data_IF_841845546271
#
_entry.id   IF_841845546271
#
_cell.length_a   1.000
_cell.length_b   1.000
_cell.length_c   1.000
_cell.angle_alpha   90.00
_cell.angle_beta   90.00
_cell.angle_gamma   90.00
#
_symmetry.space_group_name_H-M   'P 1'
#
loop_
_entity.id
_entity.type
_entity.pdbx_description
1 polymer ?
#
# COMPACT_ATOMS: atom_id res chain seq x y z
N UNK A 1 14.30 16.53 -23.50
CA UNK A 1 13.27 15.66 -22.61
C UNK A 1 12.22 16.08 -22.00
N UNK A 2 11.78 17.33 -21.84
CA UNK A 2 10.62 17.91 -20.88
C UNK A 2 9.39 18.03 -22.06
N UNK A 3 10.45 18.73 -23.49
CA UNK A 3 9.04 19.57 -24.46
C UNK A 3 8.45 18.21 -25.16
N UNK A 4 8.72 16.79 -25.21
CA UNK A 4 7.79 16.03 -25.64
C UNK A 4 6.69 15.61 -25.10
N UNK A 5 6.29 15.75 -23.72
CA UNK A 5 5.49 15.61 -22.94
C UNK A 5 4.40 15.95 -23.28
N UNK A 6 4.29 17.53 -23.62
CA UNK A 6 3.34 18.05 -23.10
C UNK A 6 1.93 18.07 -23.97
N UNK A 7 1.93 17.59 -25.40
CA UNK A 7 0.77 17.27 -26.01
C UNK A 7 -0.15 16.09 -26.16
N UNK A 8 0.05 14.88 -24.73
CA UNK A 8 -0.45 13.58 -24.75
C UNK A 8 -1.50 13.93 -23.77
N UNK A 9 -1.31 14.57 -23.04
CA UNK A 9 -2.30 14.46 -21.89
C UNK A 9 -3.27 15.79 -21.05
N UNK A 10 -4.02 16.25 -22.04
CA UNK A 10 -5.47 16.76 -21.10
C UNK A 10 -6.78 16.16 -21.43
N UNK A 11 -6.88 16.21 -20.43
CA UNK A 11 -8.80 16.05 -19.97
C UNK A 11 -8.54 15.46 -18.33
N UNK A 12 -8.94 16.38 -16.92
CA UNK A 12 -9.77 16.40 -16.23
C UNK A 12 -10.93 16.05 -16.19
N UNK A 13 -11.65 15.14 -15.25
CA UNK A 13 -13.16 14.56 -14.92
C UNK A 13 -13.48 14.98 -13.65
N UNK A 14 -14.30 15.80 -13.41
CA UNK A 14 -14.89 16.20 -11.79
C UNK A 14 -16.01 14.60 -11.48
N UNK A 15 -15.66 14.43 -10.12
CA UNK A 15 -17.23 13.56 -9.55
C UNK A 15 -18.01 14.75 -8.82
N UNK A 16 -19.28 14.45 -8.63
CA UNK A 16 -20.48 14.82 -8.55
C UNK A 16 -20.34 14.69 -6.70
N UNK A 17 -20.77 15.34 -5.95
CA UNK A 17 -21.41 15.06 -4.44
C UNK A 17 -22.68 14.54 -3.94
N UNK A 18 -23.34 14.16 -3.04
CA UNK A 18 -24.58 13.74 -2.72
C UNK A 18 -24.89 14.18 -1.56
N UNK A 19 -26.38 14.68 -1.50
CA UNK A 19 -27.11 15.22 -0.64
C UNK A 19 -28.10 14.30 0.14
N UNK A 20 -27.72 14.56 1.07
CA UNK A 20 -29.03 13.68 2.44
C UNK A 20 -30.06 14.90 2.45
N UNK A 21 -31.94 13.92 2.71
CA UNK A 21 -33.02 14.72 3.08
C UNK A 21 -33.23 14.83 4.46
N UNK A 22 -34.05 15.99 4.25
CA UNK A 22 -34.68 16.37 5.53
C UNK A 22 -36.03 15.27 6.22
N UNK A 23 -36.30 15.23 7.05
CA UNK A 23 -37.94 14.70 7.64
C UNK A 23 -37.89 15.51 8.54
N UNK A 24 -39.74 16.39 8.35
CA UNK A 24 -40.38 17.53 9.39
C UNK A 24 -41.26 16.78 10.35
N UNK A 25 -41.14 17.28 11.66
CA UNK A 25 -41.38 16.84 12.85
C UNK A 25 -43.66 16.98 12.99
N UNK A 26 -44.42 16.10 13.73
CA UNK A 26 -45.55 15.62 14.06
C UNK A 26 -45.78 16.50 15.27
N UNK A 27 -46.79 17.08 15.92
CA UNK A 27 -47.22 17.66 17.02
C UNK A 27 -47.72 16.59 18.17
N UNK A 28 -47.96 17.20 19.36
CA UNK A 28 -47.98 16.12 20.32
C UNK A 28 -50.00 16.26 20.89
N UNK A 29 -50.37 14.82 21.44
CA UNK A 29 -51.50 14.78 21.79
C UNK A 29 -51.43 13.90 23.17
N UNK A 30 -52.06 14.69 23.58
CA UNK A 30 -52.61 14.53 25.35
C UNK A 30 -51.91 13.66 26.23
N UNK A 31 -51.86 13.94 27.56
CA UNK A 31 -51.45 13.96 28.94
C UNK A 31 -52.15 12.65 30.08
N UNK A 32 -52.14 11.68 30.00
CA UNK A 32 -52.72 10.94 31.17
C UNK A 32 -51.83 10.68 32.14
N UNK A 33 -52.12 10.77 33.64
CA UNK A 33 -51.52 10.88 34.13
C UNK A 33 -52.17 9.27 34.96
N UNK A 34 -51.10 8.08 35.06
CA UNK A 34 -51.54 6.88 36.51
C UNK A 34 -50.12 6.68 36.61
N UNK A 35 -49.23 6.73 37.35
CA UNK A 35 -48.66 5.50 38.61
C UNK A 35 -49.11 4.23 38.23
N UNK A 36 -47.86 3.94 37.18
CA UNK A 36 -46.65 1.97 37.24
C UNK A 36 -46.70 1.95 36.30
N UNK A 37 -45.35 2.42 35.98
CA UNK A 37 -44.15 1.64 34.80
C UNK A 37 -43.27 1.15 35.11
N UNK A 38 -43.34 0.11 34.88
CA UNK A 38 -42.17 -0.94 34.54
C UNK A 38 -41.50 -0.24 33.34
N UNK A 39 -40.21 -0.02 33.50
CA UNK A 39 -39.49 0.50 32.62
C UNK A 39 -40.16 -0.13 31.14
N UNK A 40 -40.51 -0.07 29.94
CA UNK A 40 -41.21 -0.41 28.86
C UNK A 40 -39.89 -0.08 28.10
N UNK A 41 -38.89 -1.43 27.49
CA UNK A 41 -37.95 -1.43 26.81
C UNK A 41 -38.04 -0.47 25.63
N UNK A 42 -36.81 0.56 25.79
CA UNK A 42 -36.41 1.19 24.44
C UNK A 42 -36.60 2.56 25.08
N UNK A 43 -37.36 3.30 25.98
CA UNK A 43 -37.02 4.61 25.79
C UNK A 43 -36.10 4.72 26.97
N UNK A 44 -34.83 5.90 26.59
CA UNK A 44 -34.22 6.23 27.69
C UNK A 44 -34.60 7.08 28.47
N UNK A 45 -34.79 6.42 30.18
CA UNK A 45 -35.21 7.98 30.91
C UNK A 45 -34.26 8.70 31.34
N UNK A 46 -34.65 10.15 31.40
CA UNK A 46 -34.21 11.54 31.50
C UNK A 46 -33.15 11.21 33.05
N UNK A 47 -33.49 10.17 33.87
CA UNK A 47 -32.71 9.50 35.10
C UNK A 47 -31.12 8.87 34.54
N UNK A 48 -31.42 8.24 33.46
CA UNK A 48 -29.96 7.03 32.93
C UNK A 48 -28.83 7.77 32.26
N UNK A 49 -29.42 9.37 32.05
CA UNK A 49 -28.22 10.02 31.28
C UNK A 49 -27.49 11.58 32.25
N UNK A 50 -27.29 11.19 33.09
CA UNK A 50 -26.52 11.52 34.32
C UNK A 50 -25.00 11.61 34.43
N UNK A 51 -24.38 12.88 34.63
CA UNK A 51 -22.63 12.47 34.34
C UNK A 51 -22.28 11.80 35.08
N UNK A 52 -22.67 11.50 36.43
CA UNK A 52 -22.52 10.43 37.12
C UNK A 52 -22.27 8.68 36.88
N UNK A 53 -22.79 8.40 35.82
CA UNK A 53 -22.66 6.99 35.59
C UNK A 53 -21.79 6.43 34.48
N UNK A 54 -20.83 7.55 34.32
CA UNK A 54 -19.51 7.16 33.61
C UNK A 54 -19.05 5.78 34.00
N UNK A 55 -19.02 4.60 33.72
CA UNK A 55 -18.84 3.04 34.27
C UNK A 55 -17.16 3.41 34.52
N UNK A 56 -17.56 3.61 36.07
CA UNK A 56 -15.86 2.71 36.66
C UNK A 56 -15.51 1.59 36.68
N UNK A 57 -14.14 1.55 36.24
CA UNK A 57 -13.99 0.07 36.45
C UNK A 57 -14.04 -0.45 37.22
N UNK A 58 -14.84 -1.89 37.08
CA UNK A 58 -15.02 -2.52 38.64
C UNK A 58 -14.36 -2.52 39.71
N UNK A 59 -13.21 -2.27 39.62
CA UNK A 59 -12.42 -2.53 40.69
C UNK A 59 -12.48 -1.29 41.74
N UNK A 60 -13.11 0.04 40.82
CA UNK A 60 -13.21 1.37 41.91
C UNK A 60 -15.10 1.90 41.81
N UNK A 61 -16.10 0.30 42.02
CA UNK A 61 -17.27 0.79 42.29
C UNK A 61 -17.22 1.70 43.46
N UNK A 62 -16.57 1.28 44.23
CA UNK A 62 -16.80 2.27 45.67
C UNK A 62 -16.40 3.34 45.88
N UNK A 63 -15.62 4.26 44.67
CA UNK A 63 -14.80 5.57 44.97
C UNK A 63 -16.08 6.29 44.33
N UNK A 64 -17.06 5.79 43.58
CA UNK A 64 -18.36 6.59 42.91
C UNK A 64 -17.62 8.13 42.06
N UNK A 65 -18.13 8.62 41.20
CA UNK A 65 -18.03 9.56 40.19
C UNK A 65 -17.37 10.67 41.18
N UNK A 66 -16.45 11.70 41.34
CA UNK A 66 -16.05 13.04 41.48
C UNK A 66 -17.54 13.48 41.88
N UNK A 67 -17.81 14.21 42.93
CA UNK A 67 -19.06 15.02 43.38
C UNK A 67 -20.58 14.46 42.64
N UNK A 68 -20.31 12.96 43.02
CA UNK A 68 -21.66 12.60 42.78
C UNK A 68 -21.93 12.14 43.89
N UNK A 69 -22.97 12.49 44.60
CA UNK A 69 -23.38 11.22 45.84
C UNK A 69 -24.92 10.91 45.84
N UNK A 70 -24.71 9.50 44.83
CA UNK A 70 -26.31 9.13 45.46
C UNK A 70 -26.93 8.60 46.45
N UNK A 71 -27.93 8.80 46.55
CA UNK A 71 -28.92 8.21 47.85
C UNK A 71 -28.92 6.49 47.81
N UNK A 72 -28.28 6.13 48.55
CA UNK A 72 -28.46 4.64 48.89
C UNK A 72 -29.55 4.20 50.00
N UNK A 73 -30.12 2.80 49.97
CA UNK A 73 -31.19 2.40 51.16
C UNK A 73 -30.78 2.23 52.33
N UNK A 74 -29.28 1.95 52.86
CA UNK A 74 -28.06 1.91 53.94
C UNK A 74 -27.58 3.26 54.22
N UNK A 75 -28.07 4.57 53.79
CA UNK A 75 -27.51 5.74 54.07
C UNK A 75 -27.64 5.45 55.54
N UNK A 76 -26.98 6.58 56.51
CA UNK A 76 -26.52 6.47 57.63
C UNK A 76 -27.76 7.01 58.46
N UNK A 77 -28.05 8.29 57.54
CA UNK A 77 -29.11 9.49 57.73
C UNK A 77 -30.38 8.65 57.88
N UNK A 78 -30.72 6.96 57.32
CA UNK A 78 -31.75 6.09 57.41
C UNK A 78 -31.90 5.46 58.29
N UNK A 79 -30.95 5.41 59.23
CA UNK A 79 -30.77 5.52 60.44
C UNK A 79 -31.26 5.74 61.81
N UNK A 80 -32.92 5.21 61.85
CA UNK A 80 -33.53 5.71 62.74
C UNK A 80 -33.40 5.12 64.25
N UNK A 81 -32.26 5.55 65.11
CA UNK A 81 -31.87 5.28 66.55
C UNK A 81 -32.82 6.48 67.38
N UNK A 82 -33.33 5.98 68.77
CA UNK A 82 -34.47 6.60 69.67
C UNK A 82 -34.02 8.05 69.60
N UNK A 83 -32.60 8.57 69.30
CA UNK A 83 -32.15 9.94 70.08
C UNK A 83 -32.25 10.63 68.65
N UNK A 84 -32.48 10.11 67.62
CA UNK A 84 -32.39 11.07 66.32
C UNK A 84 -34.27 10.93 65.85
N UNK A 85 -34.94 10.42 66.01
CA UNK A 85 -36.44 10.08 66.76
C UNK A 85 -36.86 11.50 67.48
N UNK A 86 -36.15 11.66 68.52
CA UNK A 86 -36.45 12.46 69.36
C UNK A 86 -35.84 14.13 69.29
N UNK A 87 -35.20 13.82 68.37
CA UNK A 87 -33.99 15.32 68.32
C UNK A 87 -34.00 15.86 67.22
N UNK A 88 -34.36 14.91 65.78
CA UNK A 88 -34.19 15.19 64.65
C UNK A 88 -32.91 14.43 64.10
N UNK A 89 -32.70 14.86 63.06
CA UNK A 89 -31.09 14.33 62.58
C UNK A 89 -30.31 15.58 62.55
N UNK A 90 -29.10 15.77 63.15
CA UNK A 90 -28.40 16.69 63.75
C UNK A 90 -26.98 15.84 63.11
N UNK A 91 -26.40 16.77 61.91
CA UNK A 91 -24.93 16.65 61.04
C UNK A 91 -24.01 17.25 62.34
N UNK A 92 -23.04 16.75 62.99
CA UNK A 92 -22.32 17.70 63.88
C UNK A 92 -21.31 18.54 63.08
N UNK A 93 -21.53 19.87 62.81
CA UNK A 93 -21.14 20.67 62.24
C UNK A 93 -19.55 20.85 62.88
N UNK A 94 -18.37 20.22 62.20
CA UNK A 94 -17.14 20.14 62.43
C UNK A 94 -16.42 21.57 63.07
N UNK A 95 -16.19 21.63 64.59
CA UNK A 95 -15.80 22.52 65.31
C UNK A 95 -14.57 23.56 65.00
N UNK A 96 -13.62 23.34 63.83
CA UNK A 96 -12.71 23.67 62.44
C UNK A 96 -13.29 24.53 61.60
N UNK A 97 -14.59 24.33 61.24
CA UNK A 97 -15.09 25.19 59.99
C UNK A 97 -15.22 26.80 60.29
N UNK A 98 -15.17 27.11 61.77
CA UNK A 98 -15.14 28.38 62.09
C UNK A 98 -14.05 28.80 62.52
N UNK A 99 -13.13 27.68 63.56
CA UNK A 99 -12.18 28.31 63.43
C UNK A 99 -10.94 28.29 62.24
N UNK A 100 -11.20 27.47 61.09
CA UNK A 100 -10.61 27.30 59.64
C UNK A 100 -10.78 28.79 59.25
N UNK A 101 -12.07 29.17 58.93
CA UNK A 101 -12.37 30.51 58.72
C UNK A 101 -11.72 31.81 59.57
N UNK A 102 -11.36 31.43 60.67
CA UNK A 102 -10.72 32.48 62.02
C UNK A 102 -9.26 32.41 61.77
N UNK A 103 -9.02 31.79 61.55
CA UNK A 103 -7.51 31.24 61.28
C UNK A 103 -6.74 31.65 59.55
N UNK A 104 -7.44 31.14 58.34
CA UNK A 104 -7.33 32.31 57.25
C UNK A 104 -7.83 33.69 57.15
N UNK A 105 -8.87 33.89 57.75
CA UNK A 105 -8.74 35.52 58.12
C UNK A 105 -7.80 36.62 59.00
N UNK A 106 -7.26 35.66 59.97
CA UNK A 106 -6.12 36.41 60.69
C UNK A 106 -5.11 36.25 60.44
N UNK A 107 -4.33 35.15 59.59
CA UNK A 107 -3.02 35.41 58.99
C UNK A 107 -3.20 35.49 57.84
N UNK A 108 -2.27 36.78 57.38
CA UNK A 108 -1.82 37.32 56.40
C UNK A 108 -0.90 36.47 55.42
N UNK A 109 -1.57 35.22 54.98
CA UNK A 109 -0.49 34.16 54.21
C UNK A 109 0.03 34.94 53.11
N UNK A 110 -0.33 35.94 52.45
CA UNK A 110 -0.01 36.62 51.52
C UNK A 110 1.77 36.60 51.26
N UNK A 111 2.49 36.38 52.76
CA UNK A 111 3.93 36.91 52.92
C UNK A 111 4.89 36.10 52.15
N UNK A 112 4.63 34.60 51.89
CA UNK A 112 5.66 33.84 50.87
C UNK A 112 4.39 33.26 49.50
N UNK A 113 4.01 34.84 48.94
CA UNK A 113 3.23 34.17 47.29
C UNK A 113 4.19 33.30 46.37
N UNK A 114 5.52 34.03 46.00
CA UNK A 114 6.51 32.99 45.63
C UNK A 114 7.24 32.28 45.73
N UNK A 115 7.24 31.84 47.05
CA UNK A 115 7.53 29.95 47.39
C UNK A 115 6.29 29.17 47.15
N UNK A 116 5.25 29.83 47.61
CA UNK A 116 3.87 28.90 47.13
C UNK A 116 3.74 28.43 45.98
N UNK A 117 3.75 29.32 45.27
CA UNK A 117 3.10 29.68 43.73
C UNK A 117 4.91 28.63 42.89
N UNK A 118 5.64 28.51 42.99
CA UNK A 118 6.90 27.74 42.41
C UNK A 118 6.74 26.16 43.50
N UNK A 119 6.43 25.94 44.80
CA UNK A 119 5.19 24.63 44.87
C UNK A 119 4.34 24.28 44.46
N UNK A 120 3.74 24.60 44.36
CA UNK A 120 2.69 24.38 43.35
C UNK A 120 2.55 24.06 42.09
N UNK A 121 3.33 24.99 41.42
CA UNK A 121 3.76 25.04 40.10
C UNK A 121 4.62 23.33 39.70
N UNK A 122 5.56 22.95 40.86
CA UNK A 122 6.36 21.83 40.85
C UNK A 122 5.53 20.77 40.97
N UNK A 123 4.29 20.86 42.05
CA UNK A 123 3.40 19.89 41.83
C UNK A 123 2.29 19.65 41.21
N UNK A 124 1.75 20.58 40.59
CA UNK A 124 0.88 20.30 38.94
C UNK A 124 1.82 19.84 38.04
N UNK A 125 3.23 20.10 37.70
CA UNK A 125 4.03 19.55 36.57
C UNK A 125 4.61 18.56 37.00
N UNK A 126 4.78 17.64 38.23
CA UNK A 126 4.72 16.54 38.49
C UNK A 126 3.44 15.65 38.46
N UNK A 127 2.40 16.26 38.66
CA UNK A 127 1.27 15.29 38.21
C UNK A 127 0.89 15.51 36.49
N UNK A 128 1.54 16.54 35.92
CA UNK A 128 1.12 16.34 34.43
C UNK A 128 1.91 15.31 33.91
N UNK A 129 3.21 15.50 34.39
CA UNK A 129 4.41 14.56 34.08
C UNK A 129 3.80 13.37 34.07
N UNK A 130 3.26 12.45 35.61
CA UNK A 130 3.23 11.52 35.88
C UNK A 130 2.17 10.83 34.98
N UNK A 131 0.99 11.87 34.62
CA UNK A 131 -0.15 11.33 33.78
C UNK A 131 -0.11 11.42 32.44
N UNK A 132 1.13 12.40 31.88
CA UNK A 132 1.76 11.79 30.38
C UNK A 132 2.17 10.80 30.47
N UNK A 133 2.98 10.29 31.20
CA UNK A 133 3.72 8.62 31.25
C UNK A 133 2.59 7.67 31.54
N UNK A 134 1.24 8.14 32.31
CA UNK A 134 0.36 6.82 31.92
C UNK A 134 -0.19 6.45 30.65
N UNK A 135 -0.88 7.86 30.44
CA UNK A 135 -1.06 7.89 29.12
C UNK A 135 -0.53 7.60 27.65
N UNK A 136 1.13 7.55 27.42
CA UNK A 136 1.82 6.97 26.86
C UNK A 136 2.04 5.39 26.93
N UNK A 137 1.85 4.47 28.12
CA UNK A 137 1.92 3.53 28.97
C UNK A 137 0.59 2.32 28.17
N UNK A 138 -0.39 3.32 27.62
CA UNK A 138 -1.32 2.62 26.65
C UNK A 138 -0.84 1.64 25.78
N UNK A 139 0.01 2.33 24.85
CA UNK A 139 0.63 1.46 23.84
C UNK A 139 1.48 0.27 24.29
N UNK A 140 2.23 0.00 25.32
CA UNK A 140 2.72 -1.24 26.00
C UNK A 140 1.70 -2.30 26.08
N UNK A 141 0.39 -1.74 26.67
CA UNK A 141 -0.30 -3.21 26.51
C UNK A 141 -0.64 -3.73 24.86
N UNK A 142 -0.59 -2.74 23.91
CA UNK A 142 -0.33 -3.27 22.27
C UNK A 142 0.15 -3.93 21.31
N UNK A 143 0.97 -4.64 22.72
CA UNK A 143 1.77 -5.93 22.07
C UNK A 143 0.62 -6.83 22.08
N UNK A 144 0.65 -7.02 20.35
CA UNK A 144 -0.43 -7.89 20.08
C UNK A 144 0.19 -8.96 20.29
N UNK A 145 -1.18 -9.67 21.04
CA UNK A 145 -1.28 -11.53 21.72
C UNK A 145 -0.69 -12.06 20.53
N UNK A 146 0.26 -13.29 20.90
CA UNK A 146 0.78 -14.07 19.64
C UNK A 146 -0.41 -14.77 18.74
N UNK A 147 -1.52 -14.92 19.32
CA UNK A 147 -2.93 -15.36 18.37
C UNK A 147 -3.36 -14.47 17.50
N UNK A 148 -3.33 -13.15 17.79
CA UNK A 148 -3.50 -11.81 16.85
C UNK A 148 -2.35 -11.52 15.91
N UNK A 149 -1.82 -12.05 15.50
CA UNK A 149 -0.72 -11.84 14.86
C UNK A 149 -0.78 -12.80 13.20
N UNK A 150 -1.00 -12.07 12.37
CA UNK A 150 -1.60 -13.25 10.69
C UNK A 150 -0.28 -14.02 10.78
N UNK A 151 -1.13 -15.29 10.37
CA UNK A 151 -0.02 -16.75 9.77
C UNK A 151 -0.39 -16.94 8.54
N UNK A 152 0.50 -17.55 8.00
CA UNK A 152 0.37 -18.41 7.01
C UNK A 152 -0.86 -19.16 6.74
N UNK A 153 -1.93 -19.95 6.40
CA UNK A 153 -2.56 -21.12 6.19
C UNK A 153 -2.01 -22.56 6.39
N UNK A 154 -2.22 -23.14 7.51
CA UNK A 154 -1.71 -24.44 7.09
C UNK A 154 -1.70 -24.82 5.98
N UNK A 155 0.27 -25.87 5.37
CA UNK A 155 -0.17 -25.95 4.24
C UNK A 155 -0.76 -27.57 4.24
N UNK A 156 -1.33 -27.64 3.26
CA UNK A 156 -2.33 -28.72 2.57
C UNK A 156 -2.71 -28.98 1.72
N UNK A 157 -1.77 -30.13 0.90
CA UNK A 157 -1.20 -30.31 -0.76
C UNK A 157 -2.74 -30.73 -1.26
N UNK A 158 -3.54 -31.24 -0.68
CA UNK A 158 -4.60 -31.39 -1.04
C UNK A 158 -5.78 -30.38 -1.22
N UNK A 159 -5.69 -29.06 -0.47
CA UNK A 159 -6.59 -27.77 -0.58
C UNK A 159 -5.73 -26.59 -0.85
N UNK A 160 -4.16 -26.97 -0.89
CA UNK A 160 -3.67 -25.60 -1.61
C UNK A 160 -4.57 -24.85 -2.81
N UNK A 161 -4.51 -25.74 -3.81
CA UNK A 161 -5.18 -24.96 -4.83
C UNK A 161 -6.46 -24.49 -4.57
N UNK A 162 -7.53 -25.17 -4.22
CA UNK A 162 -9.29 -24.70 -3.65
C UNK A 162 -8.79 -23.04 -2.51
N UNK A 163 -7.78 -23.49 -2.05
CA UNK A 163 -7.81 -22.48 -1.16
C UNK A 163 -7.44 -21.11 -1.32
N UNK A 164 -6.14 -21.32 -2.73
CA UNK A 164 -5.69 -20.09 -3.25
C UNK A 164 -6.92 -19.57 -4.32
N UNK A 165 -7.46 -20.35 -4.57
CA UNK A 165 -8.37 -19.96 -5.25
C UNK A 165 -9.33 -19.00 -4.95
N UNK A 166 -10.01 -19.78 -3.34
CA UNK A 166 -10.78 -19.04 -2.83
C UNK A 166 -9.78 -17.48 -2.38
N UNK A 167 -8.66 -17.73 -2.32
CA UNK A 167 -8.57 -16.46 -1.49
C UNK A 167 -8.10 -15.36 -2.43
N UNK A 168 -7.79 -15.81 -3.67
CA UNK A 168 -7.40 -14.82 -4.55
C UNK A 168 -8.86 -13.97 -5.27
N UNK A 169 -9.79 -15.38 -5.38
CA UNK A 169 -11.24 -14.78 -5.83
C UNK A 169 -12.08 -13.74 -4.29
N UNK A 170 -11.33 -14.13 -3.71
CA UNK A 170 -12.03 -13.14 -2.22
C UNK A 170 -11.17 -11.54 -2.57
N UNK A 171 -10.10 -11.85 -2.78
CA UNK A 171 -9.22 -10.27 -2.66
C UNK A 171 -9.91 -9.29 -3.74
N UNK A 172 -10.08 -9.81 -4.91
CA UNK A 172 -10.83 -8.97 -6.24
C UNK A 172 -11.96 -8.98 -5.90
N UNK A 173 -12.93 -9.82 -5.31
CA UNK A 173 -13.92 -9.10 -4.86
C UNK A 173 -14.39 -8.24 -4.19
N UNK A 174 -13.18 -7.88 -3.54
CA UNK A 174 -13.56 -6.56 -2.91
C UNK A 174 -13.42 -6.75 -1.28
N UNK A 175 -13.50 -7.78 -0.92
CA UNK A 175 -13.46 -8.67 0.93
C UNK A 175 -12.57 -7.63 1.74
N UNK A 176 -12.99 -7.44 3.01
CA UNK A 176 -12.26 -6.97 4.09
C UNK A 176 -11.18 -7.22 4.75
N UNK A 177 -9.92 -6.53 3.97
CA UNK A 177 -8.77 -7.01 4.62
C UNK A 177 -8.64 -7.73 5.59
N UNK A 178 -9.25 -7.47 6.89
CA UNK A 178 -9.15 -7.76 8.63
C UNK A 178 -9.82 -9.61 8.21
N UNK A 179 -10.61 -10.10 7.25
CA UNK A 179 -11.22 -11.69 7.18
C UNK A 179 -10.16 -12.06 6.54
N UNK A 180 -9.55 -11.37 5.38
CA UNK A 180 -8.67 -12.03 4.60
C UNK A 180 -7.15 -12.71 4.79
N UNK A 181 -6.90 -11.37 6.44
CA UNK A 181 -5.20 -11.71 6.82
C UNK A 181 -5.38 -13.22 8.12
N UNK A 182 -6.79 -13.75 7.73
CA UNK A 182 -6.32 -14.82 8.63
C UNK A 182 -6.27 -16.01 7.93
N UNK A 183 -6.40 -16.20 6.48
CA UNK A 183 -5.90 -17.35 5.78
C UNK A 183 -5.13 -17.02 4.63
N UNK A 184 -3.71 -16.97 4.76
CA UNK A 184 -2.63 -16.28 3.65
C UNK A 184 -2.10 -17.44 3.01
N UNK A 185 -2.17 -17.87 1.76
CA UNK A 185 -1.99 -18.83 0.91
C UNK A 185 -0.16 -18.70 1.27
N UNK A 186 0.30 -19.98 1.43
CA UNK A 186 1.75 -19.92 1.24
C UNK A 186 2.11 -19.77 -0.49
N UNK A 187 3.10 -18.96 -0.58
CA UNK A 187 4.42 -19.36 -1.89
C UNK A 187 5.45 -18.98 -1.71
N UNK A 188 6.18 -20.31 -2.10
CA UNK A 188 7.51 -20.55 -2.54
C UNK A 188 8.31 -19.37 -3.26
N UNK A 189 7.66 -19.21 -4.05
CA UNK A 189 7.93 -18.24 -5.51
C UNK A 189 7.08 -17.20 -5.69
N UNK A 190 8.00 -16.11 -5.77
CA UNK A 190 7.20 -15.11 -5.35
C UNK A 190 6.98 -14.46 -7.46
N UNK A 191 7.15 -14.56 -8.31
CA UNK A 191 7.18 -14.19 -8.96
C UNK A 191 5.83 -15.13 -9.75
N UNK A 192 5.10 -15.81 -8.94
CA UNK A 192 3.69 -16.68 -9.41
C UNK A 192 3.08 -15.63 -9.03
N UNK A 193 3.33 -14.57 -7.62
CA UNK A 193 2.27 -14.06 -7.63
C UNK A 193 1.61 -12.68 -8.53
N UNK A 194 2.50 -12.39 -9.49
CA UNK A 194 2.19 -11.51 -10.44
C UNK A 194 1.20 -12.36 -11.63
N UNK A 195 1.46 -13.97 -11.54
CA UNK A 195 0.46 -14.26 -12.50
C UNK A 195 -0.83 -14.47 -11.82
N UNK A 196 -1.05 -14.73 -10.21
CA UNK A 196 -2.32 -14.66 -9.50
C UNK A 196 -3.33 -13.41 -9.65
N UNK A 197 -2.20 -12.36 -9.69
CA UNK A 197 -2.81 -11.07 -10.10
C UNK A 197 -3.34 -10.80 -10.89
N UNK A 198 -2.88 -11.38 -12.02
CA UNK A 198 -3.40 -11.00 -13.14
C UNK A 198 -4.58 -11.48 -13.69
N UNK A 199 -4.39 -12.69 -13.39
CA UNK A 199 -5.69 -13.87 -13.84
C UNK A 199 -6.70 -13.93 -13.22
N UNK A 200 -6.55 -13.07 -11.94
CA UNK A 200 -7.73 -12.90 -11.35
C UNK A 200 -7.95 -10.99 -11.06
N UNK A 201 -7.51 -10.52 -11.77
CA UNK A 201 -7.38 -9.50 -12.20
C UNK A 201 -8.14 -8.57 -10.84
N UNK A 202 -7.10 -8.55 -10.23
CA UNK A 202 -6.73 -7.76 -8.85
C UNK A 202 -6.20 -6.17 -8.81
N UNK A 203 -7.20 -5.62 -8.15
CA UNK A 203 -6.62 -4.16 -8.03
C UNK A 203 -5.41 -4.12 -7.25
N UNK A 204 -4.69 -2.85 -7.75
CA UNK A 204 -2.98 -2.63 -7.30
C UNK A 204 -2.70 -2.65 -5.87
N UNK A 205 -4.01 -1.53 -5.30
CA UNK A 205 -4.07 -1.38 -3.87
C UNK A 205 -3.84 -2.46 -3.06
N UNK A 206 -4.92 -3.57 -3.69
CA UNK A 206 -4.77 -4.34 -2.70
C UNK A 206 -3.78 -5.94 -2.92
N UNK A 207 -3.36 -5.54 -4.09
CA UNK A 207 -2.29 -6.67 -4.58
C UNK A 207 -0.79 -6.26 -3.79
N UNK A 208 -0.97 -4.78 -3.55
CA UNK A 208 -0.01 -4.06 -2.72
C UNK A 208 0.27 -4.81 -1.65
N UNK A 209 -1.15 -4.59 -0.75
CA UNK A 209 -1.40 -4.94 0.73
C UNK A 209 -1.20 -6.57 0.76
N UNK A 210 -1.44 -7.56 -0.27
CA UNK A 210 -1.31 -8.94 -0.29
C UNK A 210 0.49 -8.83 -0.16
N UNK A 211 1.39 -8.44 -1.00
CA UNK A 211 2.77 -8.05 -0.88
C UNK A 211 3.23 -7.95 0.35
N UNK A 212 2.51 -6.62 1.09
CA UNK A 212 3.39 -6.47 2.42
C UNK A 212 3.22 -7.59 3.15
N UNK A 213 1.69 -7.68 3.39
CA UNK A 213 1.29 -9.09 4.60
C UNK A 213 2.37 -10.28 4.22
N UNK A 214 2.59 -10.37 2.94
CA UNK A 214 3.30 -11.80 2.59
C UNK A 214 4.89 -11.40 3.12
N UNK A 215 5.63 -10.14 2.67
CA UNK A 215 6.80 -9.89 3.57
C UNK A 215 6.99 -10.06 4.87
N UNK A 216 5.79 -9.05 5.58
CA UNK A 216 6.03 -9.12 7.06
C UNK A 216 5.51 -10.67 7.98
N UNK A 217 4.92 -11.53 6.52
CA UNK A 217 4.84 -13.08 7.66
C UNK A 217 6.14 -13.61 7.65
N UNK A 218 6.50 -13.86 6.39
CA UNK A 218 8.28 -13.96 6.48
C UNK A 218 8.71 -13.66 7.08
N UNK A 219 9.29 -12.83 7.20
CA UNK A 219 9.65 -11.52 8.53
C UNK A 219 9.66 -12.22 9.90
N UNK A 220 8.41 -12.49 10.44
CA UNK A 220 7.88 -13.03 11.33
C UNK A 220 8.24 -14.75 11.74
N UNK A 221 8.00 -15.35 10.66
CA UNK A 221 8.40 -16.36 10.72
C UNK A 221 10.01 -16.93 11.23
N UNK A 222 11.01 -16.21 10.67
CA UNK A 222 12.24 -16.06 10.80
C UNK A 222 12.80 -15.80 12.50
N UNK A 223 14.16 -16.60 11.97
CA UNK A 223 14.80 -16.50 13.75
C UNK A 223 15.24 -15.41 14.31
N UNK A 224 15.20 -14.75 15.33
CA UNK A 224 15.37 -13.60 16.42
C UNK A 224 16.60 -12.19 16.10
N UNK A 225 17.75 -13.84 15.32
CA UNK A 225 19.22 -12.84 15.17
C UNK A 225 19.15 -12.24 13.91
N UNK A 226 18.13 -12.37 12.93
CA UNK A 226 18.56 -11.83 11.35
C UNK A 226 17.84 -10.71 11.15
N UNK A 227 17.03 -10.21 11.94
CA UNK A 227 15.59 -9.32 11.84
C UNK A 227 15.85 -8.38 10.87
N UNK A 228 16.63 -7.27 11.09
CA UNK A 228 16.91 -6.29 10.50
C UNK A 228 17.51 -6.59 8.72
N UNK A 229 18.14 -7.64 8.58
CA UNK A 229 19.19 -7.73 7.51
C UNK A 229 17.56 -8.67 6.66
N UNK A 230 16.61 -8.70 7.22
CA UNK A 230 15.52 -9.78 6.87
C UNK A 230 14.75 -8.90 5.63
N UNK A 231 13.94 -7.90 6.21
CA UNK A 231 13.54 -6.69 5.58
C UNK A 231 14.27 -5.98 4.12
N UNK A 232 15.32 -6.01 4.63
CA UNK A 232 16.58 -5.30 3.16
C UNK A 232 16.39 -6.69 2.53
N UNK A 233 16.85 -8.09 2.65
CA UNK A 233 16.22 -9.49 2.23
C UNK A 233 15.19 -9.49 1.58
N UNK A 234 13.97 -9.12 2.27
CA UNK A 234 12.35 -9.18 1.39
C UNK A 234 12.61 -8.28 0.25
N UNK A 235 12.87 -6.85 0.44
CA UNK A 235 12.97 -5.79 -0.91
C UNK A 235 13.72 -6.45 -1.89
N UNK A 236 14.77 -7.06 -1.53
CA UNK A 236 15.50 -7.19 -2.77
C UNK A 236 15.37 -8.61 -3.35
N UNK A 237 14.70 -9.62 -2.93
CA UNK A 237 14.03 -10.76 -3.28
C UNK A 237 12.92 -10.40 -4.58
N UNK A 238 12.13 -9.22 -4.10
CA UNK A 238 10.80 -8.86 -4.61
C UNK A 238 11.17 -8.33 -5.93
N UNK A 239 12.15 -7.18 -5.78
CA UNK A 239 13.17 -6.88 -6.89
C UNK A 239 13.60 -7.31 -8.00
N UNK A 240 14.11 -8.91 -7.55
CA UNK A 240 14.72 -9.91 -8.37
C UNK A 240 13.37 -10.37 -8.85
N UNK A 241 12.45 -10.89 -8.86
CA UNK A 241 11.24 -10.91 -9.00
C UNK A 241 10.29 -10.66 -9.89
N UNK A 242 10.40 -9.06 -10.07
CA UNK A 242 10.04 -8.43 -10.82
C UNK A 242 11.14 -8.05 -12.11
N UNK A 243 12.60 -8.30 -11.69
CA UNK A 243 13.27 -8.25 -12.86
C UNK A 243 12.74 -9.46 -13.70
N UNK A 244 12.97 -10.59 -13.06
CA UNK A 244 12.32 -12.33 -13.79
C UNK A 244 11.36 -12.12 -14.71
N UNK A 245 10.21 -11.62 -13.72
CA UNK A 245 9.17 -11.35 -14.68
C UNK A 245 9.23 -10.25 -15.71
N UNK A 246 9.81 -8.94 -15.61
CA UNK A 246 9.78 -8.27 -16.73
C UNK A 246 10.69 -9.48 -18.19
N UNK A 247 11.83 -9.85 -16.97
CA UNK A 247 12.72 -10.45 -18.69
C UNK A 247 12.08 -11.71 -19.10
N UNK A 248 10.81 -12.15 -18.24
CA UNK A 248 9.89 -13.23 -19.24
C UNK A 248 9.06 -12.84 -19.84
N UNK A 249 8.56 -11.53 -19.76
CA UNK A 249 7.23 -11.21 -20.29
C UNK A 249 8.05 -10.20 -21.76
N UNK A 250 9.43 -10.08 -22.14
CA UNK A 250 10.28 -9.52 -22.81
C UNK A 250 10.41 -10.24 -23.68
N UNK A 251 10.98 -11.99 -23.34
CA UNK A 251 10.35 -13.10 -24.23
C UNK A 251 9.34 -13.72 -24.77
N UNK A 252 8.38 -13.34 -24.25
CA UNK A 252 7.16 -14.03 -24.64
C UNK A 252 6.68 -12.83 -26.03
N UNK A 253 6.62 -11.34 -25.46
CA UNK A 253 6.60 -10.38 -26.59
C UNK A 253 7.40 -10.44 -27.95
N UNK A 254 8.64 -10.84 -27.27
CA UNK A 254 9.58 -11.09 -28.90
C UNK A 254 9.18 -12.39 -29.69
N UNK A 255 9.05 -13.42 -28.76
CA UNK A 255 8.74 -14.96 -29.63
C UNK A 255 7.40 -14.78 -30.20
N UNK A 256 6.24 -14.19 -29.57
CA UNK A 256 5.16 -14.41 -29.72
C UNK A 256 4.52 -12.74 -31.21
N UNK A 257 5.34 -11.94 -31.36
CA UNK A 257 5.34 -10.86 -32.14
C UNK A 257 4.87 -11.30 -33.69
N UNK A 258 4.89 -12.53 -33.96
CA UNK A 258 4.34 -12.63 -35.52
C UNK A 258 2.90 -13.24 -35.47
N UNK A 259 2.28 -13.66 -33.68
CA UNK A 259 1.35 -14.29 -33.80
C UNK A 259 0.24 -13.27 -32.98
N UNK A 260 -0.36 -12.53 -34.11
CA UNK A 260 -1.65 -11.16 -33.47
C UNK A 260 -2.55 -11.83 -32.20
N UNK A 261 -3.07 -12.22 -32.59
CA UNK A 261 -4.34 -12.96 -31.77
C UNK A 261 -3.31 -13.44 -30.17
N UNK A 262 -2.48 -13.78 -30.08
CA UNK A 262 -1.83 -14.14 -29.12
C UNK A 262 -0.66 -13.05 -28.33
N UNK A 263 -0.89 -12.30 -29.58
CA UNK A 263 0.53 -11.27 -28.82
C UNK A 263 -0.67 -10.29 -27.95
N UNK A 264 -2.21 -9.61 -28.47
CA UNK A 264 -2.53 -8.69 -27.51
C UNK A 264 -3.17 -8.93 -25.88
N UNK A 265 -3.19 -10.73 -26.03
CA UNK A 265 -3.49 -11.31 -24.51
C UNK A 265 -2.23 -11.03 -23.59
N UNK A 266 -0.91 -10.91 -24.48
CA UNK A 266 0.28 -10.65 -23.69
C UNK A 266 0.68 -9.28 -23.28
N UNK A 267 -0.06 -8.28 -24.47
CA UNK A 267 0.14 -6.64 -24.00
C UNK A 267 -1.25 -6.89 -22.96
N UNK A 268 -2.52 -7.21 -22.26
CA UNK A 268 -2.68 -6.72 -21.32
C UNK A 268 -1.80 -7.50 -20.36
N UNK A 269 -1.31 -8.75 -19.93
CA UNK A 269 -0.36 -8.97 -18.94
C UNK A 269 0.79 -7.95 -19.10
N UNK A 270 1.23 -7.63 -19.76
CA UNK A 270 2.14 -6.33 -19.99
C UNK A 270 1.79 -5.35 -19.08
N UNK A 271 0.89 -4.24 -19.79
CA UNK A 271 0.65 -3.34 -18.86
C UNK A 271 0.21 -3.80 -17.67
N UNK A 272 -0.62 -4.48 -17.01
CA UNK A 272 -0.97 -4.76 -15.77
C UNK A 272 0.44 -5.45 -15.47
N UNK A 273 1.02 -6.00 -15.14
CA UNK A 273 2.47 -6.47 -14.23
C UNK A 273 3.48 -5.68 -14.57
N UNK A 274 3.54 -4.80 -15.64
CA UNK A 274 4.76 -3.76 -15.31
C UNK A 274 3.46 -2.40 -14.56
N UNK A 275 2.53 -1.93 -14.92
CA UNK A 275 1.71 -1.32 -14.00
C UNK A 275 2.13 -1.58 -12.41
N UNK A 276 2.01 -3.01 -11.86
CA UNK A 276 2.01 -2.80 -10.50
C UNK A 276 3.40 -2.83 -10.08
N UNK A 277 4.24 -3.13 -10.82
CA UNK A 277 5.65 -3.09 -10.25
C UNK A 277 6.22 -1.57 -10.28
N UNK A 278 5.45 -0.70 -10.87
CA UNK A 278 5.75 0.52 -10.94
C UNK A 278 5.00 1.14 -9.54
N UNK A 279 3.43 0.52 -9.29
CA UNK A 279 3.04 0.71 -7.67
C UNK A 279 3.85 0.30 -6.49
N UNK A 280 4.36 -0.19 -6.72
CA UNK A 280 5.42 -1.43 -5.80
C UNK A 280 6.64 -0.33 -5.89
N UNK A 281 7.77 0.00 -6.41
CA UNK A 281 8.53 0.81 -7.00
C UNK A 281 8.06 2.07 -6.33
N UNK A 282 7.13 3.13 -6.41
CA UNK A 282 6.78 3.84 -5.86
C UNK A 282 5.98 4.08 -3.80
N UNK A 283 5.85 2.74 -4.00
CA UNK A 283 5.06 2.36 -2.56
C UNK A 283 7.13 2.20 -1.57
N UNK A 284 7.97 1.98 -2.09
CA UNK A 284 8.88 1.60 -1.89
C UNK A 284 9.00 -0.05 -0.87
N UNK A 285 8.23 -0.98 -2.14
CA UNK A 285 8.15 -2.14 -1.42
C UNK A 285 9.09 -3.22 -2.59
N UNK A 286 9.80 -2.40 -2.84
CA UNK A 286 11.10 -2.68 -3.87
C UNK A 286 12.49 -2.49 -3.21
N UNK A 287 13.96 -2.62 -3.21
CA UNK A 287 14.47 -1.79 -3.70
C UNK A 287 14.96 -1.49 -4.60
N UNK A 288 15.41 -0.18 -4.68
CA UNK A 288 14.99 0.46 -5.69
C UNK A 288 16.25 0.62 -6.74
N UNK A 289 17.71 -0.09 -6.25
CA UNK A 289 18.99 0.54 -6.62
C UNK A 289 19.18 -0.71 -7.08
N UNK A 290 19.10 -1.68 -6.76
CA UNK A 290 19.11 -3.12 -7.18
C UNK A 290 17.96 -3.09 -8.49
N UNK A 291 16.43 -2.90 -8.44
CA UNK A 291 15.33 -3.01 -9.33
C UNK A 291 15.81 -2.05 -10.79
N UNK A 292 16.39 -0.74 -10.25
CA UNK A 292 16.72 -0.23 -11.15
C UNK A 292 18.03 -0.91 -12.35
N UNK A 293 18.66 -1.01 -11.62
CA UNK A 293 20.11 -1.68 -11.86
C UNK A 293 19.35 -2.77 -13.00
N UNK A 294 19.47 -3.93 -12.71
CA UNK A 294 18.34 -5.14 -13.31
C UNK A 294 17.36 -4.51 -14.61
N UNK A 295 16.68 -3.27 -14.29
CA UNK A 295 15.88 -3.36 -15.66
C UNK A 295 16.63 -2.58 -16.81
N UNK A 296 17.86 -2.09 -15.70
CA UNK A 296 19.14 -1.04 -16.95
C UNK A 296 19.93 -2.17 -18.00
N UNK A 297 20.41 -3.39 -16.91
CA UNK A 297 20.70 -4.62 -17.72
C UNK A 297 19.89 -5.71 -18.62
N UNK A 298 18.39 -5.51 -18.50
CA UNK A 298 17.82 -6.22 -19.42
C UNK A 298 17.65 -5.37 -20.27
N UNK A 299 17.47 -4.10 -20.49
CA UNK A 299 17.50 -2.81 -21.75
C UNK A 299 18.66 -3.19 -22.77
N UNK A 300 20.33 -3.57 -21.58
CA UNK A 300 21.13 -4.11 -22.59
C UNK A 300 21.11 -5.13 -23.32
N UNK A 301 20.51 -6.60 -22.56
CA UNK A 301 20.85 -7.45 -23.01
C UNK A 301 20.02 -7.92 -23.55
N UNK A 302 18.56 -7.70 -23.93
CA UNK A 302 17.32 -7.91 -24.88
C UNK A 302 17.76 -7.04 -26.15
N UNK A 303 17.97 -5.37 -25.72
CA UNK A 303 17.83 -4.57 -27.31
C UNK A 303 19.18 -4.45 -27.78
N UNK A 304 20.27 -3.66 -26.90
CA UNK A 304 21.10 -3.57 -27.06
C UNK A 304 22.21 -4.75 -28.14
N UNK A 305 22.20 -5.81 -27.43
CA UNK A 305 22.92 -6.78 -27.77
C UNK A 305 22.18 -7.52 -29.10
N UNK A 306 21.31 -7.54 -28.68
CA UNK A 306 20.01 -8.44 -30.31
C UNK A 306 20.12 -7.07 -31.25
N UNK A 307 20.46 -5.85 -31.37
CA UNK A 307 20.49 -5.19 -32.53
C UNK A 307 19.29 -4.40 -32.59
N UNK A 308 18.40 -4.36 -32.30
CA UNK A 308 16.57 -3.64 -32.12
C UNK A 308 15.67 -4.65 -33.07
N UNK A 309 15.88 -6.02 -32.83
CA UNK A 309 15.13 -6.34 -34.36
C UNK A 309 13.88 -6.29 -34.17
N UNK A 310 12.90 -6.07 -32.69
CA UNK A 310 11.70 -5.98 -32.47
C UNK A 310 11.39 -4.44 -32.22
N UNK A 311 11.02 -3.27 -32.90
CA UNK A 311 10.84 -1.98 -33.27
C UNK A 311 9.69 -1.60 -31.97
N UNK A 312 8.54 -2.55 -32.11
CA UNK A 312 7.08 -2.31 -31.25
C UNK A 312 7.62 -2.76 -29.30
N UNK A 313 8.09 -4.09 -29.33
CA UNK A 313 8.83 -4.19 -28.50
C UNK A 313 9.57 -3.63 -26.96
N UNK A 314 10.41 -2.64 -28.34
CA UNK A 314 11.33 -2.15 -27.62
C UNK A 314 10.39 -1.00 -27.30
N UNK A 315 9.85 -0.29 -28.01
CA UNK A 315 8.85 0.93 -27.59
C UNK A 315 8.33 0.32 -26.40
N UNK A 316 7.57 -0.66 -26.16
CA UNK A 316 7.04 -0.49 -24.92
C UNK A 316 7.77 -1.09 -23.96
N UNK A 317 9.02 -1.87 -23.91
CA UNK A 317 10.22 -1.64 -23.02
C UNK A 317 10.67 -0.01 -22.57
N UNK A 318 10.67 0.81 -23.39
CA UNK A 318 11.21 2.21 -23.06
C UNK A 318 10.30 3.22 -22.65
N UNK A 319 9.29 2.83 -23.27
CA UNK A 319 7.60 3.46 -22.38
C UNK A 319 7.79 3.26 -20.84
N UNK A 320 7.72 1.93 -20.54
CA UNK A 320 7.96 1.38 -19.03
C UNK A 320 9.24 1.98 -18.36
N UNK A 321 10.82 1.62 -19.12
CA UNK A 321 11.90 2.69 -18.21
C UNK A 321 11.64 4.25 -18.45
N UNK A 322 11.04 4.63 -19.20
CA UNK A 322 10.83 6.31 -18.86
C UNK A 322 10.18 6.38 -17.80
N UNK A 323 9.29 5.47 -17.18
CA UNK A 323 8.44 5.80 -15.32
C UNK A 323 9.45 5.52 -14.55
N UNK A 324 10.58 5.02 -14.60
CA UNK A 324 11.66 5.41 -13.85
C UNK A 324 13.09 6.25 -13.98
N UNK A 325 12.89 7.15 -14.90
CA UNK A 325 13.85 7.60 -15.60
C UNK A 325 14.39 8.87 -14.27
N UNK A 326 12.91 9.39 -13.55
CA UNK A 326 13.76 10.53 -12.39
C UNK A 326 14.26 10.11 -11.45
N UNK A 327 14.14 8.84 -11.03
CA UNK A 327 14.90 8.22 -10.11
C UNK A 327 16.59 7.83 -10.39
N UNK A 328 16.26 7.14 -11.75
CA UNK A 328 17.55 6.60 -12.63
C UNK A 328 18.57 7.64 -12.72
N UNK A 329 18.38 9.15 -13.34
CA UNK A 329 19.01 9.96 -13.26
C UNK A 329 19.15 11.03 -11.58
N UNK A 330 18.72 10.60 -10.59
CA UNK A 330 18.82 10.47 -9.44
C UNK A 330 20.67 9.94 -9.06
N UNK A 331 20.97 8.98 -10.19
CA UNK A 331 21.98 8.21 -9.18
C UNK A 331 23.26 8.32 -10.40
N UNK A 332 24.40 9.09 -9.53
CA UNK A 332 25.28 9.43 -10.85
C UNK A 332 25.71 7.93 -11.62
N UNK A 333 25.79 7.07 -11.17
CA UNK A 333 26.31 5.65 -11.57
C UNK A 333 25.48 5.02 -12.76
N UNK A 334 24.39 5.14 -11.40
CA UNK A 334 23.04 4.68 -12.91
C UNK A 334 23.16 5.43 -13.95
N UNK A 335 23.05 6.73 -13.71
CA UNK A 335 22.62 7.57 -14.96
C UNK A 335 23.63 7.69 -15.63
N UNK A 336 25.06 7.49 -15.33
CA UNK A 336 25.97 7.27 -16.87
C UNK A 336 25.91 6.10 -17.21
N UNK A 337 25.68 5.13 -16.58
CA UNK A 337 25.51 3.77 -17.58
C UNK A 337 24.64 4.03 -18.57
N UNK A 338 22.99 4.08 -18.02
CA UNK A 338 21.97 4.34 -19.10
C UNK A 338 22.38 5.25 -19.91
N UNK A 339 23.01 6.68 -19.73
CA UNK A 339 23.18 7.76 -20.81
C UNK A 339 23.89 6.57 -22.18
N UNK A 340 25.27 6.23 -21.79
CA UNK A 340 26.15 5.42 -22.66
C UNK A 340 25.32 3.94 -23.20
N UNK A 341 24.24 3.39 -22.42
CA UNK A 341 23.56 2.93 -23.36
C UNK A 341 22.63 3.10 -24.69
N UNK A 342 22.16 4.60 -23.86
CA UNK A 342 20.99 5.34 -24.99
C UNK A 342 22.32 5.68 -25.76
N UNK A 343 23.37 6.22 -25.69
CA UNK A 343 24.27 6.78 -26.94
C UNK A 343 24.30 6.06 -27.68
N UNK A 344 24.44 4.81 -27.31
CA UNK A 344 24.69 3.39 -28.05
C UNK A 344 23.52 3.05 -29.28
N UNK A 345 22.94 2.89 -28.35
CA UNK A 345 21.51 2.70 -28.85
C UNK A 345 20.87 3.60 -30.22
N UNK A 346 21.58 5.05 -30.14
CA UNK A 346 21.45 5.77 -31.22
C UNK A 346 22.36 5.90 -31.83
N UNK A 347 23.40 5.64 -31.70
CA UNK A 347 24.60 5.29 -32.62
C UNK A 347 24.00 4.35 -33.77
N UNK A 348 23.77 2.87 -32.90
CA UNK A 348 22.71 2.27 -33.81
C UNK A 348 21.96 2.44 -34.78
N UNK A 349 21.15 3.05 -34.19
CA UNK A 349 19.86 3.35 -35.23
C UNK A 349 20.38 4.45 -36.27
N UNK A 350 21.41 5.82 -35.83
CA UNK A 350 21.72 6.39 -36.81
C UNK A 350 22.83 5.32 -37.85
N UNK A 351 23.45 4.83 -37.48
CA UNK A 351 24.12 3.65 -38.36
C UNK A 351 23.24 3.14 -39.20
N UNK A 352 22.27 2.38 -38.90
CA UNK A 352 20.87 1.44 -39.73
C UNK A 352 20.43 2.49 -40.52
N UNK A 353 19.85 3.92 -40.29
CA UNK A 353 19.24 4.99 -41.08
C UNK A 353 20.17 5.28 -42.30
N UNK A 354 21.94 5.83 -41.92
CA UNK A 354 22.53 6.10 -42.88
C UNK A 354 22.81 4.74 -43.94
N UNK A 355 23.09 3.35 -43.86
CA UNK A 355 22.72 2.48 -44.24
C UNK A 355 21.39 2.44 -45.28
N UNK A 356 20.57 2.55 -44.42
CA UNK A 356 18.91 2.52 -46.18
C UNK A 356 18.42 3.73 -46.60
N UNK A 357 19.54 4.89 -46.38
CA UNK A 357 19.50 5.97 -46.82
C UNK A 357 20.76 6.30 -48.35
N UNK A 358 21.69 5.23 -48.34
CA UNK A 358 22.57 5.01 -48.75
C UNK A 358 22.41 4.26 -50.28
N UNK A 359 21.56 3.47 -49.42
CA UNK A 359 21.19 1.93 -50.26
C UNK A 359 19.89 2.57 -51.22
N UNK A 360 19.04 3.59 -50.76
CA UNK A 360 18.10 3.84 -51.32
C UNK A 360 18.74 4.95 -52.46
N UNK A 361 19.63 5.83 -52.37
CA UNK A 361 20.10 6.23 -53.30
C UNK A 361 21.03 5.72 -53.95
N UNK A 362 21.85 4.49 -53.94
CA UNK A 362 22.35 3.20 -54.87
C UNK A 362 21.16 3.01 -55.61
N UNK A 363 19.70 2.49 -55.39
CA UNK A 363 18.80 1.93 -55.89
C UNK A 363 17.99 2.78 -56.97
N UNK A 364 17.90 4.14 -56.93
CA UNK A 364 17.78 5.25 -57.67
C UNK A 364 18.35 5.43 -58.46
N UNK A 365 20.05 5.35 -58.87
CA UNK A 365 21.14 5.97 -59.71
C UNK A 365 21.09 4.79 -60.53
N UNK A 366 20.57 3.67 -60.51
CA UNK A 366 20.95 2.17 -60.81
C UNK A 366 19.58 2.01 -61.28
N UNK A 367 18.53 2.40 -61.21
CA UNK A 367 17.16 2.35 -61.64
C UNK A 367 16.84 1.72 -62.60
N UNK A 368 17.44 2.18 -63.56
CA UNK A 368 17.62 0.54 -64.97
C UNK A 368 18.30 -0.36 -64.74
N UNK A 369 18.88 -0.57 -64.20
CA UNK A 369 20.00 -1.72 -63.50
C UNK A 369 18.99 -2.93 -63.42
N UNK A 370 18.07 -2.34 -62.39
CA UNK A 370 17.12 -2.71 -61.22
C UNK A 370 15.97 -3.08 -61.94
N UNK A 371 15.46 -2.78 -62.99
CA UNK A 371 14.36 -3.05 -63.64
C UNK A 371 14.12 -4.53 -63.69
N UNK A 372 14.86 -5.36 -63.66
CA UNK A 372 14.42 -6.85 -63.74
C UNK A 372 15.19 -7.46 -62.42
N UNK A 373 14.93 -6.97 -61.45
CA UNK A 373 15.54 -7.45 -60.07
C UNK A 373 14.27 -7.50 -58.83
N UNK A 374 13.07 -8.15 -59.08
CA UNK A 374 11.85 -8.93 -57.64
C UNK A 374 12.80 -7.98 -56.50
N UNK A 375 11.90 -6.77 -56.10
CA UNK A 375 11.98 -6.40 -55.05
C UNK A 375 12.86 -6.85 -53.92
N UNK A 376 14.19 -6.70 -53.91
CA UNK A 376 15.20 -6.47 -52.82
C UNK A 376 14.77 -6.16 -51.18
N UNK A 377 13.72 -6.64 -50.48
CA UNK A 377 12.50 -6.40 -49.71
C UNK A 377 14.04 -6.35 -48.47
N UNK A 378 14.86 -4.80 -48.54
CA UNK A 378 15.63 -4.24 -47.54
C UNK A 378 14.58 -3.90 -45.89
N UNK A 379 13.39 -4.25 -45.80
CA UNK A 379 12.86 -4.29 -44.53
C UNK A 379 13.56 -5.50 -43.36
N UNK A 380 14.73 -5.28 -43.91
CA UNK A 380 15.67 -6.79 -43.27
C UNK A 380 16.51 -6.58 -41.87
N UNK A 381 16.12 -5.28 -42.01
CA UNK A 381 17.04 -4.20 -41.10
C UNK A 381 16.33 -3.63 -39.61
N UNK A 382 14.77 -3.59 -39.83
CA UNK A 382 14.63 -3.44 -38.97
C UNK A 382 12.26 -4.56 -38.81
N UNK A 383 12.67 -4.48 -40.30
CA UNK A 383 11.58 -5.97 -40.14
C UNK A 383 12.17 -7.18 -40.90
N UNK A 384 12.47 -8.34 -40.40
CA UNK A 384 13.00 -9.41 -41.07
C UNK A 384 11.38 -10.28 -41.07
N UNK A 385 10.77 -10.10 -42.06
CA UNK A 385 9.72 -11.50 -42.66
C UNK A 385 11.36 -12.32 -42.92
N UNK A 386 11.34 -12.96 -42.36
CA UNK A 386 12.37 -14.59 -42.24
C UNK A 386 11.56 -15.58 -43.32
N UNK A 387 12.08 -16.15 -44.00
CA UNK A 387 11.71 -16.82 -45.24
C UNK A 387 11.50 -17.96 -44.63
N UNK A 388 10.41 -19.01 -45.20
CA UNK A 388 10.11 -20.25 -44.61
C UNK A 388 11.13 -20.97 -44.68
N UNK A 389 11.23 -22.18 -43.92
CA UNK A 389 12.30 -22.92 -43.23
C UNK A 389 12.80 -23.87 -44.66
N UNK A 390 11.39 -23.82 -45.38
CA UNK A 390 11.52 -25.09 -46.40
C UNK A 390 12.44 -23.82 -47.55
N UNK A 391 12.85 -23.33 -47.93
CA UNK A 391 13.72 -22.10 -49.00
C UNK A 391 14.83 -21.70 -48.04
N UNK A 392 15.14 -22.21 -47.10
CA UNK A 392 17.04 -22.21 -47.02
C UNK A 392 17.89 -22.60 -47.47
N UNK A 393 18.57 -22.71 -48.57
CA UNK A 393 19.62 -22.92 -49.00
C UNK A 393 20.59 -24.14 -48.23
N UNK A 394 20.86 -25.01 -48.06
CA UNK A 394 21.00 -26.05 -47.48
C UNK A 394 22.57 -26.54 -47.35
N UNK A 395 23.06 -26.18 -48.48
CA UNK A 395 24.72 -26.11 -48.58
C UNK A 395 25.65 -24.68 -49.06
N UNK A 396 26.80 -25.06 -48.75
CA UNK A 396 28.00 -24.21 -48.52
C UNK A 396 27.64 -23.55 -49.71
N UNK A 397 27.59 -24.73 -51.49
CA UNK A 397 27.53 -24.09 -52.71
C UNK A 397 26.95 -23.34 -53.17
N UNK A 398 25.62 -22.99 -52.52
CA UNK A 398 24.70 -22.98 -53.22
C UNK A 398 24.78 -21.07 -52.73
N UNK A 399 24.99 -21.10 -51.04
CA UNK A 399 25.52 -19.79 -50.86
C UNK A 399 26.54 -19.01 -51.57
N UNK A 400 27.71 -19.79 -52.07
CA UNK A 400 28.24 -19.08 -52.94
C UNK A 400 28.07 -18.42 -54.46
N UNK A 401 27.02 -19.20 -54.53
CA UNK A 401 26.30 -18.37 -56.23
C UNK A 401 25.91 -17.65 -56.15
N UNK A 402 25.04 -17.15 -54.62
CA UNK A 402 24.14 -15.93 -54.10
C UNK A 402 25.03 -15.01 -54.34
N UNK A 403 26.83 -14.87 -54.11
CA UNK A 403 27.63 -13.58 -53.60
C UNK A 403 28.48 -13.61 -54.92
N UNK A 404 28.36 -14.72 -55.94
CA UNK A 404 29.02 -14.19 -57.31
C UNK A 404 28.65 -13.43 -58.69
N UNK A 405 26.92 -13.41 -58.38
CA UNK A 405 26.10 -12.87 -59.32
C UNK A 405 25.54 -11.27 -58.61
N UNK A 406 26.35 -11.13 -57.63
CA UNK A 406 26.36 -9.26 -56.86
C UNK A 406 27.22 -8.91 -57.13
#
# INVERSE_FOLDING_TARGET
MVVLFRCIMSEEVDLPTAELPEEEPKLPGKIENTDNIFPVKGIPSWINDQPGDRMLRKTNLRMGTADVYKQNKNQEEDLLTTERLKKGYQLPVTQYELQSLVFNASENKLIRLERAKYRSQSMLASVLHKKGEYHMNYDRERKATKDNVPRFAVHNWKRVLTDRVKFFSALARGKPRQYLIQKLPSFRRKEFLFHEFYDYNIRYDRALWCVKVMSLLNFNNSSKTQKKTLLDVGTLELSQACNKTTVNLVKLLTKRYREYSKFDDILDMWYYKTGLMKYMFKDGCLDKMEFLHDLTDTFNVYFIKTGFKKTKVLEMFLQYYTYFLEDISSSILLSRRAAMLFSQGLCMISEGYDHQRNWTAYKERHEKDFGHFMEFNLRGHFDLEEVPENERPKNRDQIKNLWQNT
#
